data_IF_104606255892
#
_entry.id   IF_104606255892
#
_cell.length_a   1.000
_cell.length_b   1.000
_cell.length_c   1.000
_cell.angle_alpha   90.00
_cell.angle_beta   90.00
_cell.angle_gamma   90.00
#
_symmetry.space_group_name_H-M   'P 1'
#
loop_
_entity.id
_entity.type
_entity.pdbx_description
1 polymer ?
#
# COMPACT_ATOMS: atom_id res chain seq x y z
N UNK A 1 31.56 62.74 25.94
CA UNK A 1 31.42 62.03 25.91
C UNK A 1 30.87 61.20 25.19
N UNK A 2 30.66 60.71 25.16
CA UNK A 2 30.62 60.51 24.95
C UNK A 2 29.87 59.44 24.75
N UNK A 3 29.25 59.49 24.73
CA UNK A 3 29.36 58.16 24.30
C UNK A 3 28.89 57.42 23.77
N UNK A 4 28.43 57.08 23.86
CA UNK A 4 28.48 56.42 22.92
C UNK A 4 27.84 56.04 22.91
N UNK A 5 27.56 55.14 23.05
CA UNK A 5 27.41 54.77 22.64
C UNK A 5 27.31 53.50 22.41
N UNK A 6 26.73 53.69 22.29
CA UNK A 6 26.12 52.25 22.02
C UNK A 6 25.97 52.19 21.75
N UNK A 7 25.65 51.38 21.57
CA UNK A 7 25.39 50.79 21.18
C UNK A 7 25.06 49.76 20.75
N UNK A 8 24.60 49.58 20.66
CA UNK A 8 24.38 48.75 20.30
C UNK A 8 23.90 47.99 19.56
N UNK A 9 24.04 47.82 19.45
CA UNK A 9 23.54 46.93 19.09
C UNK A 9 22.94 45.86 19.02
N UNK A 10 23.03 45.59 18.98
CA UNK A 10 22.75 44.96 18.81
C UNK A 10 22.13 44.01 18.36
N UNK A 11 22.16 43.68 18.04
CA UNK A 11 21.73 43.24 18.02
C UNK A 11 21.37 42.12 17.56
N UNK A 12 21.72 41.80 17.46
CA UNK A 12 20.91 41.11 17.22
C UNK A 12 20.77 39.79 16.70
N UNK A 13 20.54 39.56 16.54
CA UNK A 13 19.98 39.00 16.34
C UNK A 13 19.83 37.74 15.71
N UNK A 14 19.84 37.68 15.20
CA UNK A 14 19.26 37.44 15.19
C UNK A 14 18.76 35.88 14.99
N UNK A 15 18.70 35.33 14.81
CA UNK A 15 18.39 34.32 14.03
C UNK A 15 17.89 33.94 13.74
N UNK A 16 17.63 33.21 13.42
CA UNK A 16 17.29 32.27 13.78
C UNK A 16 17.14 31.52 12.93
N UNK A 17 16.98 30.96 12.51
CA UNK A 17 16.24 30.47 12.22
C UNK A 17 16.07 29.79 12.17
N UNK A 18 16.00 28.82 11.92
CA UNK A 18 15.29 27.93 11.96
C UNK A 18 15.24 27.49 11.20
N UNK A 19 15.08 26.74 10.50
CA UNK A 19 14.02 26.64 10.42
C UNK A 19 14.63 25.15 9.91
N UNK A 20 14.11 24.96 9.95
CA UNK A 20 13.99 23.58 9.77
C UNK A 20 13.37 23.14 8.94
N UNK A 21 13.24 23.03 8.50
CA UNK A 21 12.76 22.85 7.61
C UNK A 21 12.32 21.05 8.05
N UNK A 22 11.96 20.72 7.88
CA UNK A 22 10.95 20.06 7.90
C UNK A 22 10.30 19.20 6.83
N UNK A 23 10.31 19.71 5.82
CA UNK A 23 10.19 19.24 4.38
C UNK A 23 10.54 17.71 4.45
N UNK A 24 11.63 17.47 4.71
CA UNK A 24 12.75 16.25 4.39
C UNK A 24 11.76 14.95 5.23
N UNK A 25 11.20 16.01 6.40
CA UNK A 25 10.61 15.02 7.40
C UNK A 25 9.04 14.18 7.10
N UNK A 26 8.77 15.43 6.13
CA UNK A 26 7.42 14.96 5.49
C UNK A 26 7.57 14.23 4.98
N UNK A 27 8.87 13.66 3.79
CA UNK A 27 8.76 13.17 2.99
C UNK A 27 8.70 11.57 3.55
N UNK A 28 9.17 11.74 4.39
CA UNK A 28 9.18 9.99 5.42
C UNK A 28 8.33 10.11 6.55
N UNK A 29 7.57 10.85 6.59
CA UNK A 29 6.28 10.69 7.46
C UNK A 29 5.22 9.37 7.19
N UNK A 30 5.28 8.31 7.52
CA UNK A 30 4.60 6.91 7.32
C UNK A 30 3.33 7.30 6.57
N UNK A 31 3.18 6.81 5.59
CA UNK A 31 2.19 6.13 4.82
C UNK A 31 0.76 5.97 5.64
N UNK A 32 -0.01 6.66 5.05
CA UNK A 32 -1.46 6.46 6.08
C UNK A 32 -1.14 4.65 6.34
N UNK A 33 -2.26 3.93 6.89
CA UNK A 33 -1.95 2.81 6.79
C UNK A 33 -2.75 1.90 5.88
N UNK A 34 -2.05 1.26 4.95
CA UNK A 34 -3.19 0.55 4.03
C UNK A 34 -5.06 0.59 4.64
N UNK A 35 -5.39 0.31 3.39
CA UNK A 35 -6.86 -0.35 3.77
C UNK A 35 -6.89 -1.44 4.33
N UNK A 36 -8.19 -2.15 5.07
CA UNK A 36 -8.15 -2.97 5.40
C UNK A 36 -9.05 -3.83 5.16
N UNK A 37 -9.10 -5.18 4.89
CA UNK A 37 -10.64 -6.03 5.19
C UNK A 37 -10.36 -7.28 5.91
N UNK A 38 -11.25 -7.77 7.10
CA UNK A 38 -10.88 -8.83 7.68
C UNK A 38 -11.49 -9.79 6.74
N UNK A 39 -10.44 -11.21 7.08
CA UNK A 39 -10.95 -12.28 5.41
C UNK A 39 -12.18 -12.93 6.20
N UNK A 40 -12.50 -12.50 7.35
CA UNK A 40 -14.46 -13.19 7.65
C UNK A 40 -15.35 -12.24 6.72
N UNK A 41 -15.03 -11.13 6.05
CA UNK A 41 -15.97 -9.97 6.13
C UNK A 41 -15.86 -9.50 4.59
N UNK A 42 -15.07 -10.65 3.53
CA UNK A 42 -15.18 -10.19 2.29
C UNK A 42 -16.04 -11.22 1.83
N UNK A 43 -16.62 -10.68 0.61
CA UNK A 43 -17.30 -11.63 -0.29
C UNK A 43 -16.85 -13.11 -0.22
N UNK A 44 -18.29 -13.76 0.08
CA UNK A 44 -17.90 -15.13 -0.12
C UNK A 44 -17.11 -15.96 -1.18
N UNK A 45 -16.85 -15.41 -2.52
CA UNK A 45 -15.99 -15.83 -3.59
C UNK A 45 -14.99 -15.55 -3.65
N UNK A 46 -14.42 -14.62 -2.66
CA UNK A 46 -13.15 -13.97 -2.35
C UNK A 46 -12.77 -14.61 -0.81
N UNK A 47 -13.43 -15.23 -0.19
CA UNK A 47 -13.21 -16.14 0.69
C UNK A 47 -12.67 -17.27 0.35
N UNK A 48 -13.33 -17.77 -0.75
CA UNK A 48 -13.41 -19.16 -1.67
C UNK A 48 -11.84 -18.96 -1.82
N UNK A 49 -11.86 -18.29 -2.92
CA UNK A 49 -10.31 -18.02 -3.08
C UNK A 49 -9.36 -17.89 -2.37
N UNK A 50 -9.41 -17.27 -1.73
CA UNK A 50 -8.68 -17.05 -0.14
C UNK A 50 -8.23 -18.52 0.20
N UNK A 51 -9.18 -19.44 0.12
CA UNK A 51 -8.94 -20.42 0.59
C UNK A 51 -8.23 -21.55 0.08
N UNK A 52 -8.16 -21.60 -1.66
CA UNK A 52 -7.41 -21.89 -2.50
C UNK A 52 -6.03 -21.29 -2.39
N UNK A 53 -6.18 -20.13 -2.65
CA UNK A 53 -4.38 -19.81 -2.69
C UNK A 53 -3.52 -20.31 -1.49
N UNK A 54 -4.59 -20.47 -0.24
CA UNK A 54 -3.63 -20.72 1.29
C UNK A 54 -3.51 -22.69 1.04
N UNK A 55 -3.94 -23.27 0.58
CA UNK A 55 -4.20 -24.70 0.25
C UNK A 55 -2.73 -24.91 -1.16
N UNK A 56 -2.88 -24.34 -1.42
CA UNK A 56 -2.55 -24.18 -3.53
C UNK A 56 -3.23 -24.45 -4.19
N UNK A 57 -4.24 -24.27 -4.61
CA UNK A 57 -4.93 -24.99 -5.43
C UNK A 57 -5.93 -26.35 -5.45
N UNK A 58 -6.39 -26.73 -6.60
CA UNK A 58 -6.28 -26.40 -7.84
C UNK A 58 -6.92 -25.08 -8.10
N UNK A 59 -6.68 -24.51 -8.75
CA UNK A 59 -7.52 -22.75 -9.35
C UNK A 59 -7.96 -22.96 -10.20
N UNK A 60 -9.27 -22.20 -10.95
CA UNK A 60 -10.22 -22.40 -11.53
C UNK A 60 -9.79 -21.64 -13.08
N UNK A 61 -8.63 -21.04 -13.40
CA UNK A 61 -8.75 -19.67 -14.02
C UNK A 61 -7.11 -20.11 -14.35
N UNK A 62 -7.05 -20.19 -16.10
CA UNK A 62 -5.94 -20.42 -16.38
C UNK A 62 -4.62 -19.46 -15.68
N UNK A 63 -5.07 -18.29 -15.75
CA UNK A 63 -4.30 -17.32 -15.39
C UNK A 63 -3.56 -17.28 -13.56
N UNK A 64 -5.15 -18.24 -13.15
CA UNK A 64 -4.45 -17.98 -11.34
C UNK A 64 -2.85 -18.68 -11.50
N UNK A 65 -2.58 -17.80 -10.74
CA UNK A 65 -1.21 -17.69 -9.85
C UNK A 65 0.12 -16.94 -10.98
N UNK A 66 -0.59 -15.97 -11.81
CA UNK A 66 0.81 -15.32 -12.52
C UNK A 66 1.03 -14.62 -11.59
N UNK A 67 2.32 -14.16 -12.25
CA UNK A 67 3.47 -12.87 -11.10
C UNK A 67 2.46 -11.64 -11.62
N UNK A 68 2.08 -10.98 -10.89
CA UNK A 68 1.60 -9.71 -10.67
C UNK A 68 2.88 -8.75 -10.20
N UNK A 69 3.03 -7.46 -11.62
CA UNK A 69 3.86 -7.02 -11.05
C UNK A 69 4.23 -5.79 -10.58
N UNK A 70 3.14 -5.54 -9.74
CA UNK A 70 3.02 -4.38 -9.13
C UNK A 70 3.14 -2.75 -9.93
N UNK A 71 3.30 -2.51 -10.91
CA UNK A 71 3.71 -1.54 -11.80
C UNK A 71 3.46 0.07 -11.22
N UNK A 72 1.93 -0.12 -10.86
CA UNK A 72 2.01 1.47 -10.48
C UNK A 72 2.23 1.68 -9.23
N UNK A 73 2.63 0.67 -8.29
CA UNK A 73 3.40 0.83 -7.11
C UNK A 73 2.01 0.74 -5.70
N UNK A 74 0.73 0.42 -5.93
CA UNK A 74 -0.03 0.75 -4.93
C UNK A 74 -0.01 -0.71 -3.65
N UNK A 75 0.83 -1.79 -4.07
CA UNK A 75 1.28 -2.45 -3.46
C UNK A 75 2.89 -2.06 -2.43
N UNK A 76 3.06 -2.49 -1.27
CA UNK A 76 4.82 -2.51 -1.24
C UNK A 76 5.42 -2.85 -1.85
N UNK A 77 6.64 -1.92 -2.11
CA UNK A 77 7.26 -2.68 -3.27
C UNK A 77 8.17 -3.85 -3.06
N UNK A 78 8.39 -4.41 -3.70
CA UNK A 78 9.29 -6.06 -3.43
C UNK A 78 9.46 -6.31 -5.10
N UNK A 79 10.58 -7.15 -4.88
CA UNK A 79 11.10 -8.08 -5.98
C UNK A 79 9.92 -8.63 -7.29
N UNK A 80 10.53 -8.50 -7.99
CA UNK A 80 9.67 -9.03 -9.20
C UNK A 80 9.15 -10.57 -8.80
N UNK A 81 8.34 -11.03 -9.37
CA UNK A 81 7.84 -12.49 -8.54
C UNK A 81 7.00 -12.64 -6.80
N UNK A 82 7.16 -11.53 -6.12
CA UNK A 82 6.85 -11.82 -5.13
C UNK A 82 5.47 -11.91 -4.57
N UNK A 83 5.05 -11.09 -5.91
CA UNK A 83 3.06 -11.06 -5.94
C UNK A 83 2.91 -12.08 -7.17
N UNK A 84 1.94 -12.46 -6.70
CA UNK A 84 0.72 -13.51 -7.73
C UNK A 84 -0.53 -13.48 -7.53
N UNK A 85 -0.89 -12.94 -8.66
CA UNK A 85 -2.58 -12.83 -9.08
C UNK A 85 -3.40 -14.47 -8.94
N UNK A 86 -4.85 -13.40 -8.51
CA UNK A 86 -5.76 -14.66 -8.50
C UNK A 86 -7.00 -14.37 -8.87
N UNK A 87 -7.80 -14.95 -9.65
CA UNK A 87 -8.94 -14.36 -9.57
C UNK A 87 -10.08 -14.65 -8.72
N UNK A 88 -10.88 -13.99 -8.62
CA UNK A 88 -11.94 -14.04 -7.41
C UNK A 88 -13.39 -14.11 -8.34
N UNK A 89 -13.94 -14.87 -8.44
CA UNK A 89 -15.23 -15.10 -9.18
C UNK A 89 -16.47 -14.18 -8.83
N UNK A 90 -16.69 -13.42 -10.16
CA UNK A 90 -17.95 -12.29 -9.99
C UNK A 90 -19.24 -12.91 -10.75
N UNK A 91 -20.13 -13.54 -9.60
CA UNK A 91 -21.79 -14.24 -10.01
C UNK A 91 -22.08 -13.23 -11.19
N UNK A 92 -22.67 -14.29 -12.28
CA UNK A 92 -23.01 -13.83 -13.46
C UNK A 92 -22.56 -12.78 -14.54
N UNK A 93 -20.97 -12.77 -14.21
CA UNK A 93 -20.06 -12.34 -15.28
C UNK A 93 -19.46 -13.66 -16.25
N UNK A 94 -19.32 -13.36 -17.61
CA UNK A 94 -18.89 -14.50 -18.76
C UNK A 94 -17.54 -14.31 -18.29
N UNK A 95 -16.57 -13.39 -18.33
CA UNK A 95 -15.63 -13.15 -18.22
C UNK A 95 -14.62 -13.14 -16.39
N UNK A 96 -13.44 -13.22 -16.64
CA UNK A 96 -13.04 -13.21 -15.09
C UNK A 96 -13.45 -11.96 -14.03
N UNK A 97 -13.96 -10.80 -14.57
CA UNK A 97 -14.52 -9.83 -13.99
C UNK A 97 -13.09 -9.26 -13.50
N UNK A 98 -14.04 -8.36 -12.45
CA UNK A 98 -12.35 -7.22 -12.06
C UNK A 98 -12.10 -7.62 -10.59
N UNK A 99 -12.21 -8.73 -10.00
CA UNK A 99 -11.87 -9.03 -8.70
C UNK A 99 -10.55 -10.06 -8.57
N UNK A 100 -9.38 -9.58 -7.64
CA UNK A 100 -8.57 -10.22 -7.89
C UNK A 100 -8.39 -10.42 -6.22
N UNK A 101 -7.67 -11.61 -5.92
CA UNK A 101 -6.47 -11.96 -4.84
C UNK A 101 -4.96 -11.63 -5.39
N UNK A 102 -4.56 -10.55 -4.83
CA UNK A 102 -2.61 -10.78 -4.86
C UNK A 102 -2.34 -11.54 -3.99
N UNK A 103 -1.41 -12.20 -3.34
CA UNK A 103 -0.73 -12.96 -2.43
C UNK A 103 1.04 -12.33 -2.71
N UNK A 104 1.58 -12.52 -1.24
CA UNK A 104 2.76 -11.79 -0.93
C UNK A 104 3.46 -13.57 -1.11
N UNK A 105 4.69 -13.41 -0.93
CA UNK A 105 5.50 -14.55 -0.76
C UNK A 105 5.31 -15.16 0.55
N UNK A 106 5.63 -13.76 1.39
CA UNK A 106 5.68 -14.03 2.88
C UNK A 106 4.07 -14.59 3.43
N UNK A 107 3.10 -14.66 3.02
CA UNK A 107 2.04 -14.99 3.21
C UNK A 107 1.21 -13.30 3.37
N UNK A 108 1.15 -12.15 3.07
CA UNK A 108 0.57 -11.40 2.62
C UNK A 108 -0.67 -11.20 1.76
N UNK A 109 -1.79 -10.80 2.02
CA UNK A 109 -2.97 -10.78 0.96
C UNK A 109 -3.47 -9.94 0.79
N UNK A 110 -4.35 -9.46 -0.24
CA UNK A 110 -4.69 -8.23 -0.99
C UNK A 110 -5.73 -8.61 -1.38
N UNK A 111 -6.87 -7.79 -1.53
CA UNK A 111 -8.10 -7.40 -1.88
C UNK A 111 -8.48 -6.69 -3.03
N UNK A 112 -8.76 -6.55 -4.23
CA UNK A 112 -9.34 -5.69 -5.44
C UNK A 112 -10.45 -6.26 -6.02
N UNK A 113 -11.56 -5.22 -5.84
CA UNK A 113 -12.54 -5.49 -6.85
C UNK A 113 -12.52 -4.36 -7.87
N UNK A 114 -11.58 -3.81 -8.26
CA UNK A 114 -12.04 -2.88 -9.16
C UNK A 114 -10.46 -3.06 -10.73
N UNK A 115 -10.05 -4.17 -10.46
CA UNK A 115 -9.12 -4.61 -11.56
C UNK A 115 -7.79 -4.31 -11.02
N UNK A 116 -7.61 -4.10 -9.92
CA UNK A 116 -5.87 -3.57 -9.58
C UNK A 116 -5.81 -1.54 -9.32
N UNK A 117 -7.19 -1.20 -9.32
CA UNK A 117 -6.91 0.17 -9.09
C UNK A 117 -7.16 0.47 -7.86
N UNK A 118 -7.88 -0.01 -6.85
CA UNK A 118 -7.62 0.60 -4.98
C UNK A 118 -7.33 -1.32 -4.67
N UNK A 119 -6.53 -1.38 -3.39
CA UNK A 119 -6.54 -2.63 -2.54
C UNK A 119 -6.53 -2.69 -1.37
N UNK A 120 -7.39 -3.35 -0.64
CA UNK A 120 -7.49 -3.73 0.97
C UNK A 120 -6.66 -4.79 1.33
N UNK A 121 -5.97 -4.57 2.42
CA UNK A 121 -4.56 -5.78 2.98
C UNK A 121 -5.89 -6.60 3.52
N UNK A 122 -6.03 -7.66 3.29
CA UNK A 122 -6.52 -8.84 4.22
C UNK A 122 -5.87 -8.97 5.62
N UNK A 123 -6.22 -9.06 6.74
CA UNK A 123 -6.38 -9.50 7.62
C UNK A 123 -7.28 -10.69 8.50
N UNK A 124 -6.10 -11.28 9.09
CA UNK A 124 -6.96 -12.77 9.95
C UNK A 124 -7.67 -12.52 10.70
#
# INVERSE_FOLDING_TARGET
MSAVLRNLAWAALAAFVAIASPAGEAQFAPAAPAAQVAAKDLPKEARETLALVRKGGPFPYAKDGAVFGNREGRLPPKKRGYYREYTVKTPGERTRGKRRIVAGRDGDYWYTDDHYDTFRRIRE
#
